data_IF_949912039355
#
_entry.id   IF_949912039355
#
_cell.length_a   1.000
_cell.length_b   1.000
_cell.length_c   1.000
_cell.angle_alpha   90.00
_cell.angle_beta   90.00
_cell.angle_gamma   90.00
#
_symmetry.space_group_name_H-M   'P 1'
#
loop_
_entity.id
_entity.type
_entity.pdbx_description
1 polymer ?
#
# COMPACT_ATOMS: atom_id res chain seq x y z
N UNK A 1 -14.95 6.12 10.35
CA UNK A 1 -13.25 6.68 9.14
C UNK A 1 -13.30 5.58 8.44
N UNK A 2 -13.57 6.15 7.08
CA UNK A 2 -13.39 5.24 5.83
C UNK A 2 -12.48 4.01 5.99
N UNK A 3 -12.88 3.02 5.65
CA UNK A 3 -11.69 2.09 5.31
C UNK A 3 -11.35 2.17 3.91
N UNK A 4 -10.21 2.00 3.55
CA UNK A 4 -9.47 2.06 2.15
C UNK A 4 -10.18 0.87 1.26
N UNK A 5 -10.78 -0.27 1.87
CA UNK A 5 -11.87 -1.00 1.26
C UNK A 5 -13.48 -0.57 0.51
N UNK A 6 -13.69 0.35 1.35
CA UNK A 6 -14.46 1.23 0.92
C UNK A 6 -14.51 1.78 -0.27
N UNK A 7 -13.67 2.52 -0.52
CA UNK A 7 -13.05 3.48 -1.08
C UNK A 7 -12.74 2.94 -2.84
N UNK A 8 -12.59 1.35 -2.81
CA UNK A 8 -12.54 0.75 -3.88
C UNK A 8 -13.41 0.20 -3.96
N UNK A 9 -14.57 -0.08 -3.27
CA UNK A 9 -15.78 -0.15 -3.76
C UNK A 9 -16.62 1.02 -4.25
N UNK A 10 -16.32 2.26 -4.32
CA UNK A 10 -16.59 3.25 -4.86
C UNK A 10 -16.00 3.85 -6.21
N UNK A 11 -14.85 2.82 -6.41
CA UNK A 11 -14.33 3.25 -8.00
C UNK A 11 -12.98 3.70 -7.89
N UNK A 12 -12.42 4.16 -6.55
CA UNK A 12 -10.57 4.23 -6.65
C UNK A 12 -10.36 2.67 -6.67
N UNK A 13 -9.03 2.52 -7.42
CA UNK A 13 -8.38 1.48 -7.41
C UNK A 13 -7.87 1.03 -6.09
N UNK A 14 -6.84 -0.06 -5.69
CA UNK A 14 -6.68 -0.29 -4.47
C UNK A 14 -5.15 0.32 -3.97
N UNK A 15 -4.56 1.13 -4.82
CA UNK A 15 -3.25 2.04 -4.43
C UNK A 15 -4.41 3.26 -4.16
N UNK A 16 -5.08 3.79 -4.93
CA UNK A 16 -5.43 5.28 -4.63
C UNK A 16 -6.32 5.10 -3.41
N UNK A 17 -7.02 3.96 -3.29
CA UNK A 17 -7.60 4.12 -1.59
C UNK A 17 -6.88 4.15 -0.71
N UNK A 18 -6.11 3.14 -0.48
CA UNK A 18 -4.52 3.46 0.20
C UNK A 18 -4.27 4.47 0.47
N UNK A 19 -4.41 5.36 -0.24
CA UNK A 19 -3.84 6.47 -0.55
C UNK A 19 -4.99 7.38 0.43
N UNK A 20 -5.89 7.61 0.00
CA UNK A 20 -6.70 8.10 -0.02
C UNK A 20 -7.18 8.18 1.60
N UNK A 21 -7.44 6.94 2.09
CA UNK A 21 -7.58 6.75 3.47
C UNK A 21 -6.49 7.22 4.14
N UNK A 22 -5.16 6.88 4.07
CA UNK A 22 -4.16 7.97 5.01
C UNK A 22 -4.19 9.05 5.14
N UNK A 23 -4.50 9.31 3.97
CA UNK A 23 -4.48 11.30 3.91
C UNK A 23 -6.23 11.60 4.79
N UNK A 24 -6.76 10.87 4.97
CA UNK A 24 -7.90 11.28 5.76
C UNK A 24 -7.64 10.91 6.95
N UNK A 25 -6.99 9.37 7.63
CA UNK A 25 -6.83 9.50 9.33
C UNK A 25 -5.73 10.29 9.77
N UNK A 26 -4.71 10.08 8.88
CA UNK A 26 -3.26 11.04 9.36
C UNK A 26 -3.62 12.52 9.25
N UNK A 27 -4.10 13.34 8.16
CA UNK A 27 -4.29 14.46 7.80
C UNK A 27 -3.12 14.81 6.60
N UNK A 28 -2.59 14.06 6.34
CA UNK A 28 -1.37 14.35 5.12
C UNK A 28 -2.19 14.92 3.71
N UNK A 29 -1.56 14.91 3.14
CA UNK A 29 -1.70 15.49 1.22
C UNK A 29 -0.82 15.04 0.07
N UNK A 30 -0.43 14.02 0.24
CA UNK A 30 -0.09 12.91 -0.43
C UNK A 30 -1.17 12.72 -1.90
N UNK A 31 -0.49 12.98 -3.08
CA UNK A 31 -1.54 13.53 -4.20
C UNK A 31 -1.98 12.08 -3.85
N UNK A 32 -3.23 11.69 -4.62
CA UNK A 32 -3.81 10.44 -4.68
C UNK A 32 -3.68 10.17 -6.11
N UNK A 33 -3.53 10.82 -7.19
CA UNK A 33 -2.96 10.56 -8.38
C UNK A 33 -1.64 9.62 -8.72
N UNK A 34 -1.20 9.98 -7.71
CA UNK A 34 0.17 8.73 -7.58
C UNK A 34 -0.01 7.59 -7.76
N UNK A 35 -1.51 6.83 -7.62
CA UNK A 35 -1.70 5.42 -7.10
C UNK A 35 -2.16 5.38 -8.28
N UNK A 36 -2.49 6.19 -9.01
CA UNK A 36 -3.48 5.62 -10.59
C UNK A 36 -2.37 4.71 -11.58
N UNK A 37 -1.46 4.89 -11.99
CA UNK A 37 -1.62 3.37 -12.13
C UNK A 37 -0.90 1.83 -11.55
N UNK A 38 -0.54 2.49 -10.46
CA UNK A 38 -0.60 1.00 -9.57
C UNK A 38 -1.59 -0.24 -9.46
N UNK A 39 -2.64 0.45 -9.46
CA UNK A 39 -3.82 -0.74 -9.55
C UNK A 39 -3.84 -2.02 -10.50
N UNK A 40 -4.53 -3.18 -9.69
CA UNK A 40 -4.38 -4.51 -10.80
C UNK A 40 -2.79 -4.65 -11.08
N UNK A 41 -1.75 -4.17 -9.99
CA UNK A 41 -0.30 -4.81 -9.62
C UNK A 41 0.21 -4.30 -10.95
N UNK A 42 0.22 -2.82 -10.88
CA UNK A 42 0.81 -2.25 -11.55
C UNK A 42 0.65 -2.46 -13.02
N UNK A 43 -0.94 -2.63 -13.60
CA UNK A 43 -2.14 -3.05 -14.73
C UNK A 43 -1.61 -4.30 -15.50
N UNK A 44 -0.58 -4.64 -15.23
CA UNK A 44 -0.04 -6.02 -15.70
C UNK A 44 0.40 -6.90 -14.94
N UNK A 45 -0.60 -7.18 -13.77
CA UNK A 45 -0.46 -8.06 -12.43
C UNK A 45 0.18 -8.18 -12.09
N UNK A 46 1.54 -7.24 -11.82
CA UNK A 46 2.66 -7.63 -11.15
C UNK A 46 2.55 -7.37 -9.47
N UNK A 47 3.37 -6.38 -8.82
CA UNK A 47 2.96 -6.22 -7.48
C UNK A 47 1.97 -5.36 -7.43
N UNK A 48 0.84 -6.34 -6.15
CA UNK A 48 -0.11 -5.59 -5.60
C UNK A 48 0.25 -4.10 -5.37
N UNK A 49 -1.22 -3.62 -5.63
CA UNK A 49 -1.29 -1.92 -5.69
C UNK A 49 -1.62 -1.47 -4.48
N UNK A 50 -2.25 -2.14 -3.16
CA UNK A 50 -2.29 -2.25 -1.98
C UNK A 50 -1.02 -2.21 -1.48
N UNK A 51 -0.37 -2.88 -1.94
CA UNK A 51 1.14 -3.04 -1.26
C UNK A 51 2.00 -1.91 -1.53
N UNK A 52 2.37 -1.69 -3.09
CA UNK A 52 2.80 -0.62 -3.55
C UNK A 52 2.64 0.46 -3.04
N UNK A 53 0.67 0.66 -2.81
CA UNK A 53 0.72 1.94 -2.26
C UNK A 53 1.13 2.49 -1.00
N UNK A 54 1.07 1.32 -0.12
CA UNK A 54 1.79 1.65 1.29
C UNK A 54 3.01 1.42 1.42
N UNK A 55 4.00 1.31 0.15
CA UNK A 55 5.79 1.58 -0.04
C UNK A 55 5.59 3.10 0.06
N UNK A 56 4.43 3.56 -1.27
CA UNK A 56 4.81 4.76 -1.44
C UNK A 56 4.33 5.82 0.16
N UNK A 57 3.56 5.47 0.94
CA UNK A 57 3.49 6.43 1.81
C UNK A 57 4.72 6.26 2.91
N UNK A 58 5.06 4.91 3.22
CA UNK A 58 6.29 4.90 3.73
C UNK A 58 7.22 5.52 3.35
N UNK A 59 7.91 5.71 1.82
CA UNK A 59 8.48 6.76 1.31
C UNK A 59 8.15 8.45 1.41
N UNK A 60 6.85 8.74 1.59
CA UNK A 60 6.63 9.96 2.04
C UNK A 60 7.16 10.39 3.54
N UNK A 61 6.83 9.05 4.48
CA UNK A 61 7.12 9.55 5.85
C UNK A 61 8.74 9.71 6.18
N UNK A 62 9.22 8.37 5.43
CA UNK A 62 10.54 8.00 6.09
C UNK A 62 11.61 8.10 4.73
N UNK A 63 11.45 8.46 3.36
CA UNK A 63 12.30 8.96 2.60
C UNK A 63 13.43 9.72 2.86
N UNK A 64 14.01 10.13 2.10
CA UNK A 64 15.26 11.03 1.87
C UNK A 64 15.04 11.52 0.75
N UNK A 65 15.33 12.59 0.71
CA UNK A 65 15.45 13.72 -0.22
C UNK A 65 16.58 14.32 -1.30
N UNK A 66 17.68 13.29 -0.49
CA UNK A 66 18.98 13.50 -1.36
C UNK A 66 19.75 12.12 -0.47
N UNK A 67 20.87 11.80 -1.55
CA UNK A 67 21.73 10.76 -1.71
C UNK A 67 22.63 10.51 -0.04
N UNK A 68 22.50 11.74 0.14
CA UNK A 68 23.10 12.00 1.93
C UNK A 68 22.98 11.65 2.65
N UNK A 69 21.15 11.59 3.02
CA UNK A 69 20.72 11.30 3.92
C UNK A 69 20.14 9.65 3.99
N UNK A 70 20.25 9.07 5.01
CA UNK A 70 19.91 7.60 5.10
C UNK A 70 18.38 7.31 4.69
N UNK A 71 18.51 6.36 4.06
CA UNK A 71 17.26 5.83 3.51
C UNK A 71 16.31 4.80 4.73
N UNK A 72 15.92 5.52 5.82
CA UNK A 72 14.96 4.38 6.54
C UNK A 72 13.82 3.55 6.12
N UNK A 73 12.89 4.41 4.42
CA UNK A 73 11.62 3.97 4.39
C UNK A 73 12.52 1.93 3.54
N UNK A 74 13.36 2.13 3.56
CA UNK A 74 14.10 0.61 3.29
C UNK A 74 13.52 -0.54 4.26
N UNK A 75 14.05 -0.15 5.44
CA UNK A 75 13.43 -0.65 6.16
C UNK A 75 11.99 -1.30 6.69
N UNK A 76 11.37 0.13 6.85
CA UNK A 76 9.81 0.06 6.96
C UNK A 76 9.40 -1.17 5.87
N UNK A 77 9.81 -0.52 4.76
CA UNK A 77 9.55 -1.27 3.32
C UNK A 77 9.71 -2.71 3.45
N UNK A 78 10.69 -3.38 3.69
CA UNK A 78 11.11 -4.54 4.40
C UNK A 78 10.01 -4.95 5.45
N UNK A 79 9.63 -4.57 6.30
CA UNK A 79 8.85 -5.40 6.87
C UNK A 79 7.72 -5.38 6.66
N UNK A 80 7.03 -4.81 5.89
CA UNK A 80 5.67 -4.51 5.28
C UNK A 80 5.78 -5.46 4.10
N UNK A 81 6.63 -5.52 3.23
CA UNK A 81 6.60 -7.29 2.46
C UNK A 81 6.92 -8.63 3.17
N UNK A 82 7.42 -8.59 4.69
CA UNK A 82 7.57 -9.68 5.42
C UNK A 82 6.48 -9.93 5.71
N UNK A 83 5.57 -9.05 6.06
CA UNK A 83 4.21 -9.22 6.50
C UNK A 83 3.41 -9.68 5.53
N UNK A 84 3.25 -9.05 4.34
CA UNK A 84 2.20 -9.63 3.50
C UNK A 84 2.83 -11.26 2.68
N UNK A 85 4.05 -11.71 2.95
CA UNK A 85 4.18 -12.62 2.25
C UNK A 85 4.67 -13.74 3.31
N UNK A 86 4.54 -13.50 4.46
CA UNK A 86 4.01 -13.98 5.80
C UNK A 86 2.26 -14.51 5.52
N UNK A 87 1.52 -13.75 5.00
CA UNK A 87 0.09 -13.84 5.27
C UNK A 87 -0.32 -14.46 4.20
N UNK A 88 0.02 -14.40 3.29
CA UNK A 88 -0.27 -14.60 1.48
C UNK A 88 0.56 -15.47 0.59
N UNK A 89 1.72 -15.80 1.45
CA UNK A 89 2.64 -16.41 0.48
C UNK A 89 3.15 -15.48 -0.53
N UNK A 90 2.63 -14.09 -0.98
CA UNK A 90 3.00 -13.67 -2.38
C UNK A 90 2.47 -12.02 -2.38
N UNK A 91 3.00 -11.07 -2.39
CA UNK A 91 2.53 -9.69 -2.80
C UNK A 91 2.51 -9.31 -4.08
N UNK A 92 2.03 -10.52 -5.20
CA UNK A 92 2.09 -10.47 -6.45
C UNK A 92 0.19 -10.15 -6.71
N UNK A 93 -0.04 -9.37 -7.39
CA UNK A 93 -1.06 -9.55 -7.74
C UNK A 93 -2.18 -10.71 -8.27
N UNK A 94 -1.19 -11.11 -9.92
CA UNK A 94 -1.49 -12.80 -10.30
C UNK A 94 -1.90 -13.42 -9.54
N UNK A 95 -0.92 -13.78 -8.51
CA UNK A 95 -0.70 -14.62 -7.35
C UNK A 95 -2.13 -14.86 -6.43
N UNK A 96 -2.13 -13.43 -6.21
CA UNK A 96 -3.33 -13.07 -4.88
C UNK A 96 -4.65 -13.38 -5.54
N UNK A 97 -4.84 -13.00 -6.68
CA UNK A 97 -5.74 -13.46 -7.64
C UNK A 97 -6.01 -14.84 -7.67
N UNK A 98 -5.09 -15.43 -7.94
CA UNK A 98 -5.44 -17.09 -8.12
C UNK A 98 -5.56 -18.06 -6.69
N UNK A 99 -4.86 -17.36 -6.49
CA UNK A 99 -5.33 -18.26 -4.47
C UNK A 99 -6.07 -17.25 -3.46
N UNK A 100 -7.39 -16.80 -4.98
CA UNK A 100 -8.72 -16.04 -3.85
C UNK A 100 -8.41 -14.58 -3.31
N UNK A 101 -7.34 -14.58 -3.13
CA UNK A 101 -7.37 -12.98 -1.78
C UNK A 101 -8.19 -12.32 -2.18
N UNK A 102 -9.34 -11.78 -1.92
CA UNK A 102 -10.35 -11.06 -2.42
C UNK A 102 -9.19 -9.37 -2.32
N UNK A 103 -9.42 -8.12 -3.11
CA UNK A 103 -9.10 -6.99 -3.15
C UNK A 103 -9.30 -6.03 -1.92
N UNK A 104 -10.65 -6.10 -1.97
CA UNK A 104 -11.20 -6.12 -0.15
C UNK A 104 -9.97 -6.50 1.12
N UNK A 105 -9.65 -7.44 1.06
CA UNK A 105 -9.11 -8.07 1.92
C UNK A 105 -7.32 -7.48 1.71
N UNK A 106 -6.81 -7.69 0.99
CA UNK A 106 -5.34 -7.47 0.98
C UNK A 106 -5.56 -5.79 0.86
N UNK A 107 -6.03 -4.90 0.28
CA UNK A 107 -6.35 -3.77 0.71
C UNK A 107 -6.22 -3.13 2.35
N UNK A 108 -7.22 -3.60 2.88
CA UNK A 108 -7.24 -3.82 4.74
C UNK A 108 -6.15 -4.36 5.30
N UNK A 109 -5.77 -5.33 4.51
CA UNK A 109 -4.20 -5.97 5.47
C UNK A 109 -3.30 -5.19 5.13
N UNK A 110 -2.98 -4.63 4.23
CA UNK A 110 -2.26 -3.36 3.70
C UNK A 110 -2.15 -2.34 4.39
N UNK A 111 -3.12 -1.40 4.51
CA UNK A 111 -3.49 -0.39 5.37
C UNK A 111 -2.93 -0.64 6.68
N UNK A 112 -3.76 -1.76 7.62
CA UNK A 112 -3.29 -1.94 8.68
C UNK A 112 -1.97 -2.03 9.16
N UNK A 113 -1.49 -2.79 7.93
CA UNK A 113 -0.38 -3.39 8.49
C UNK A 113 0.83 -2.12 8.09
N UNK A 114 0.31 -1.05 7.12
CA UNK A 114 1.25 0.59 7.36
C UNK A 114 0.62 0.81 8.50
N UNK A 115 0.16 0.97 9.00
CA UNK A 115 -0.08 2.20 10.35
C UNK A 115 0.54 1.04 11.40
N UNK A 116 0.47 0.11 11.73
CA UNK A 116 1.26 -0.77 12.75
C UNK A 116 2.44 -0.49 12.73
N UNK A 117 3.16 -0.28 11.33
CA UNK A 117 5.00 -0.56 10.90
C UNK A 117 4.86 1.09 11.64
N UNK A 118 4.33 2.07 11.62
CA UNK A 118 4.74 3.33 11.51
C UNK A 118 4.75 3.84 12.97
N UNK A 119 3.57 2.96 13.64
CA UNK A 119 3.37 3.81 15.22
C UNK A 119 4.41 2.86 15.88
N UNK A 120 5.26 1.65 15.27
CA UNK A 120 6.28 1.05 16.43
C UNK A 120 7.54 2.25 16.38
#
# INVERSE_FOLDING_TARGET
MTRPSQYHKEGYNCAEAIIKSYNEDHNTDIPVALGSGMGTGATVGSLCGAVNAAILVLGYLKGREDNSQSNDARTYSRELMSRVREKYDSEICKDLKRNKISCSEIIDFSYDALNDIIEK
#
